data_IF_618548132552
#
_entry.id   IF_618548132552
#
_cell.length_a   1.000
_cell.length_b   1.000
_cell.length_c   1.000
_cell.angle_alpha   90.00
_cell.angle_beta   90.00
_cell.angle_gamma   90.00
#
_symmetry.space_group_name_H-M   'P 1'
#
loop_
_entity.id
_entity.type
_entity.pdbx_description
1 polymer ?
#
# COMPACT_ATOMS: atom_id res chain seq x y z
N UNK A 1 29.83 -13.53 -25.68
CA UNK A 1 29.72 -12.71 -26.44
C UNK A 1 28.53 -11.48 -26.30
N UNK A 2 29.14 -10.70 -25.49
CA UNK A 2 27.94 -9.20 -25.42
C UNK A 2 28.79 -7.95 -26.76
N UNK A 3 27.57 -8.80 -27.45
CA UNK A 3 27.77 -7.27 -28.57
C UNK A 3 27.04 -5.74 -27.90
N UNK A 4 28.29 -4.67 -28.10
CA UNK A 4 28.02 -3.73 -27.67
C UNK A 4 27.03 -3.05 -28.46
N UNK A 5 26.27 -2.64 -28.23
CA UNK A 5 24.88 -1.99 -29.13
C UNK A 5 25.32 -0.42 -28.97
N UNK A 6 26.72 0.05 -29.57
CA UNK A 6 26.84 1.79 -29.55
C UNK A 6 27.60 1.45 -31.00
N UNK A 7 26.66 2.26 -31.70
CA UNK A 7 27.10 3.12 -32.84
C UNK A 7 25.96 4.20 -33.49
N UNK A 8 24.52 3.66 -33.65
CA UNK A 8 23.92 4.03 -35.12
C UNK A 8 22.46 5.02 -33.91
N UNK A 9 22.65 5.22 -32.92
CA UNK A 9 21.52 6.78 -32.49
C UNK A 9 22.68 7.65 -32.82
N UNK A 10 23.70 8.46 -32.66
CA UNK A 10 24.02 9.53 -32.87
C UNK A 10 23.93 10.11 -34.38
N UNK A 11 23.84 9.67 -35.74
CA UNK A 11 23.73 10.38 -36.50
C UNK A 11 22.19 10.63 -37.04
N UNK A 12 21.03 9.38 -36.49
CA UNK A 12 19.67 10.05 -36.60
C UNK A 12 19.36 11.32 -36.04
N UNK A 13 19.67 11.49 -34.80
CA UNK A 13 19.52 12.45 -33.56
C UNK A 13 20.47 14.04 -34.60
N UNK A 14 21.23 13.92 -35.28
CA UNK A 14 21.11 15.27 -35.94
C UNK A 14 20.68 15.67 -37.23
N UNK A 15 19.76 14.68 -37.36
CA UNK A 15 18.95 14.96 -38.90
C UNK A 15 17.44 15.20 -38.45
N UNK A 16 17.12 15.23 -37.17
CA UNK A 16 16.06 15.74 -36.72
C UNK A 16 15.26 16.98 -36.44
N UNK A 17 14.17 17.38 -36.61
CA UNK A 17 14.06 18.57 -35.84
C UNK A 17 14.08 18.67 -34.47
N UNK A 18 14.55 19.86 -33.76
CA UNK A 18 15.16 20.57 -32.42
C UNK A 18 13.74 19.76 -31.54
N UNK A 19 12.18 19.97 -31.79
CA UNK A 19 11.39 19.37 -31.15
C UNK A 19 11.45 18.18 -31.06
N UNK A 20 11.62 17.34 -32.18
CA UNK A 20 11.47 15.67 -32.14
C UNK A 20 13.06 15.30 -31.34
N UNK A 21 14.36 16.08 -31.22
CA UNK A 21 15.64 15.80 -30.59
C UNK A 21 14.77 15.66 -28.98
N UNK A 22 14.66 17.20 -28.49
CA UNK A 22 13.85 17.41 -27.45
C UNK A 22 13.21 15.93 -26.77
N UNK A 23 12.35 15.91 -27.55
CA UNK A 23 11.45 14.54 -27.23
C UNK A 23 11.91 13.21 -26.90
N UNK A 24 13.28 12.91 -27.77
CA UNK A 24 13.84 11.41 -27.80
C UNK A 24 14.91 11.50 -26.39
N UNK A 25 15.39 12.77 -25.89
CA UNK A 25 16.26 12.79 -24.93
C UNK A 25 15.44 13.26 -24.00
N UNK A 26 14.28 13.84 -23.93
CA UNK A 26 13.77 13.69 -22.43
C UNK A 26 13.67 12.02 -21.81
N UNK A 27 12.88 11.46 -22.60
CA UNK A 27 13.40 9.74 -21.99
C UNK A 27 14.59 9.08 -22.49
N UNK A 28 15.73 9.44 -22.89
CA UNK A 28 17.14 8.74 -23.02
C UNK A 28 17.58 8.66 -21.75
N UNK A 29 18.22 7.62 -21.26
CA UNK A 29 18.92 7.81 -19.73
C UNK A 29 20.15 9.07 -20.18
N UNK A 30 19.75 9.65 -18.75
CA UNK A 30 21.62 10.62 -18.85
C UNK A 30 23.06 10.03 -18.91
N UNK A 31 23.87 10.70 -19.94
CA UNK A 31 24.97 10.28 -19.75
C UNK A 31 25.41 10.00 -18.61
N UNK A 32 27.17 9.70 -18.47
CA UNK A 32 27.63 9.24 -17.16
C UNK A 32 27.72 10.32 -15.87
N UNK A 33 28.24 11.42 -16.87
CA UNK A 33 28.34 12.61 -16.23
C UNK A 33 27.39 13.42 -15.55
N UNK A 34 26.58 13.38 -17.03
CA UNK A 34 25.46 14.35 -16.82
C UNK A 34 24.43 13.64 -14.99
N UNK A 35 24.69 11.92 -15.07
CA UNK A 35 24.19 11.55 -13.76
C UNK A 35 25.34 12.42 -12.55
N UNK A 36 26.50 12.02 -12.50
CA UNK A 36 26.97 12.53 -11.47
C UNK A 36 27.27 14.26 -10.98
N UNK A 37 26.45 15.20 -11.96
CA UNK A 37 26.14 16.08 -11.65
C UNK A 37 24.62 16.26 -10.87
N UNK A 38 24.04 15.33 -11.39
CA UNK A 38 22.70 15.49 -10.88
C UNK A 38 22.32 14.93 -9.35
N UNK A 39 23.21 14.03 -9.57
CA UNK A 39 23.67 13.36 -8.16
C UNK A 39 24.23 14.59 -6.98
N UNK A 40 25.08 14.77 -7.52
CA UNK A 40 25.81 16.31 -6.82
C UNK A 40 24.63 17.30 -6.34
N UNK A 41 23.89 17.70 -7.44
CA UNK A 41 22.98 18.82 -7.35
C UNK A 41 21.69 18.27 -6.07
N UNK A 42 21.60 17.02 -6.03
CA UNK A 42 20.71 16.43 -5.04
C UNK A 42 21.09 16.50 -3.67
N UNK A 43 22.20 16.12 -3.67
CA UNK A 43 23.08 15.63 -2.47
C UNK A 43 23.30 16.96 -1.52
N UNK A 44 23.46 18.30 -2.66
CA UNK A 44 23.48 19.48 -2.00
C UNK A 44 22.33 20.10 -1.56
N UNK A 45 21.40 19.73 -2.04
CA UNK A 45 19.95 20.15 -2.21
C UNK A 45 19.51 19.78 -0.63
N UNK A 46 19.58 18.07 -0.42
CA UNK A 46 19.82 17.21 0.54
C UNK A 46 20.13 17.61 1.79
N UNK A 47 21.38 17.71 1.87
CA UNK A 47 22.26 18.27 2.86
C UNK A 47 21.65 20.06 3.38
N UNK A 48 21.29 20.96 2.30
CA UNK A 48 20.46 22.23 2.75
C UNK A 48 19.44 22.16 3.97
N UNK A 49 18.44 21.20 2.70
CA UNK A 49 17.13 20.86 3.81
C UNK A 49 17.34 20.20 5.02
N UNK A 50 18.85 19.15 5.33
CA UNK A 50 18.95 18.37 6.43
C UNK A 50 19.47 19.57 7.36
N UNK A 51 20.15 20.83 7.12
CA UNK A 51 20.58 21.47 8.01
C UNK A 51 19.26 22.55 8.55
N UNK A 52 18.49 23.02 7.52
CA UNK A 52 17.02 23.50 7.50
C UNK A 52 16.56 23.07 8.51
N UNK A 53 16.39 21.68 8.67
CA UNK A 53 15.26 20.80 9.86
C UNK A 53 16.21 20.82 10.94
N UNK A 54 17.51 20.59 10.85
CA UNK A 54 18.08 20.78 12.52
C UNK A 54 18.37 21.73 13.28
N UNK A 55 17.57 23.22 12.38
CA UNK A 55 17.99 24.45 12.95
C UNK A 55 16.57 24.28 13.10
N UNK A 56 15.54 24.32 12.53
CA UNK A 56 14.03 23.89 13.31
C UNK A 56 13.80 23.25 14.35
N UNK A 57 14.15 21.54 14.32
CA UNK A 57 13.97 20.84 15.47
C UNK A 57 14.74 21.37 16.98
N UNK A 58 15.94 22.40 16.77
CA UNK A 58 16.66 23.12 17.89
C UNK A 58 15.81 24.53 18.24
N UNK A 59 15.11 25.26 17.44
CA UNK A 59 14.19 26.28 17.31
C UNK A 59 13.19 25.68 18.52
N UNK A 60 12.60 24.73 17.94
CA UNK A 60 11.10 23.98 18.42
C UNK A 60 11.08 23.10 18.82
N UNK A 61 12.08 21.86 19.72
CA UNK A 61 12.05 20.62 19.93
C UNK A 61 10.44 19.65 20.02
N UNK A 62 10.26 20.50 21.06
CA UNK A 62 8.77 19.88 21.46
C UNK A 62 7.75 19.47 20.36
N UNK A 63 7.69 20.75 19.87
CA UNK A 63 6.58 20.74 18.60
C UNK A 63 6.96 19.95 17.12
N UNK A 64 8.77 19.34 17.11
CA UNK A 64 8.63 18.59 15.86
C UNK A 64 8.49 17.47 16.35
N UNK A 65 8.50 17.08 17.85
CA UNK A 65 8.38 15.56 18.36
C UNK A 65 6.80 14.98 18.81
N UNK A 66 5.97 16.01 18.71
CA UNK A 66 4.61 16.09 18.75
C UNK A 66 4.01 15.84 17.42
N UNK A 67 4.58 16.76 16.25
CA UNK A 67 4.18 16.40 14.88
C UNK A 67 4.86 15.22 14.74
N UNK A 68 5.83 14.19 14.68
CA UNK A 68 6.33 12.89 14.14
C UNK A 68 5.76 11.90 15.05
N UNK A 69 5.13 12.32 16.42
CA UNK A 69 4.47 11.22 16.78
C UNK A 69 2.66 11.06 16.39
N UNK A 70 2.43 12.36 16.10
CA UNK A 70 1.02 12.86 15.25
C UNK A 70 1.05 12.13 13.88
N UNK A 71 2.31 12.36 13.33
CA UNK A 71 2.52 11.28 11.61
C UNK A 71 2.56 10.08 11.77
N UNK A 72 3.58 9.50 13.12
CA UNK A 72 3.19 8.22 13.24
C UNK A 72 2.00 7.56 13.34
N UNK A 73 0.97 7.95 13.90
CA UNK A 73 -0.24 7.37 14.67
C UNK A 73 -0.76 7.72 13.36
N UNK A 74 -1.00 8.59 12.48
CA UNK A 74 -1.63 8.92 10.84
C UNK A 74 -1.29 8.05 10.38
N UNK A 75 0.04 7.55 10.01
CA UNK A 75 0.45 6.67 9.35
C UNK A 75 0.04 5.39 9.94
N UNK A 76 -0.07 4.63 10.94
CA UNK A 76 -0.36 3.71 11.57
C UNK A 76 -1.77 3.68 11.48
N UNK A 77 -2.67 4.25 11.47
CA UNK A 77 -4.46 4.16 10.94
C UNK A 77 -4.53 4.25 9.55
N UNK A 78 -3.47 4.75 8.49
CA UNK A 78 -3.55 4.35 7.35
C UNK A 78 -3.14 3.16 6.89
N UNK A 79 -2.12 2.61 6.59
CA UNK A 79 -1.76 1.67 7.08
C UNK A 79 -3.11 0.55 7.48
N UNK A 80 -3.70 0.53 8.58
CA UNK A 80 -4.40 -0.45 8.93
C UNK A 80 -5.95 -0.64 8.20
N UNK A 81 -5.83 0.29 7.74
CA UNK A 81 -7.12 1.18 7.15
C UNK A 81 -7.01 0.42 5.28
N UNK A 82 -5.92 0.36 5.07
CA UNK A 82 -5.81 0.07 4.31
C UNK A 82 -5.47 -1.63 3.79
N UNK A 83 -4.66 -2.37 4.60
CA UNK A 83 -4.97 -3.90 5.03
C UNK A 83 -6.50 -4.18 5.51
N UNK A 84 -7.03 -3.50 6.01
CA UNK A 84 -8.21 -3.75 5.77
C UNK A 84 -9.17 -3.83 4.63
N UNK A 85 -8.90 -2.73 3.85
CA UNK A 85 -9.55 -2.68 2.79
C UNK A 85 -9.29 -3.68 1.37
N UNK A 86 -7.61 -4.09 1.83
CA UNK A 86 -7.05 -4.76 1.14
C UNK A 86 -7.69 -6.58 1.74
N UNK A 87 -7.89 -6.70 2.26
CA UNK A 87 -8.50 -7.86 3.08
C UNK A 87 -9.87 -8.30 2.28
N UNK A 88 -10.92 -6.63 2.65
CA UNK A 88 -12.50 -6.56 2.10
C UNK A 88 -12.29 -7.08 0.30
N UNK A 89 -11.63 -6.50 -0.15
CA UNK A 89 -11.20 -6.29 -1.80
C UNK A 89 -11.10 -8.10 -2.07
N UNK A 90 -9.94 -8.73 -1.47
CA UNK A 90 -9.49 -9.97 -1.54
C UNK A 90 -11.09 -11.08 -1.38
N UNK A 91 -11.50 -10.84 0.17
CA UNK A 91 -12.58 -11.68 0.26
C UNK A 91 -14.16 -11.63 -0.98
N UNK A 92 -14.08 -10.25 -1.75
CA UNK A 92 -15.03 -10.00 -2.41
C UNK A 92 -14.88 -10.53 -3.64
N UNK A 93 -13.19 -10.30 -3.94
CA UNK A 93 -12.66 -11.72 -5.37
C UNK A 93 -12.92 -12.81 -5.33
N UNK A 94 -12.86 -12.89 -4.06
CA UNK A 94 -12.84 -14.93 -3.83
C UNK A 94 -14.30 -15.05 -4.24
N UNK A 95 -15.56 -14.15 -3.14
CA UNK A 95 -16.77 -14.39 -3.45
C UNK A 95 -17.10 -14.25 -4.45
N UNK A 96 -16.81 -13.58 -5.55
CA UNK A 96 -17.22 -13.35 -6.78
C UNK A 96 -16.80 -14.71 -7.82
N UNK A 97 -15.38 -15.06 -7.71
CA UNK A 97 -14.95 -16.09 -8.37
C UNK A 97 -15.62 -17.07 -7.95
N UNK A 98 -15.89 -17.19 -6.49
CA UNK A 98 -17.06 -18.59 -6.84
C UNK A 98 -18.03 -18.91 -7.35
N UNK A 99 -18.63 -17.42 -7.38
CA UNK A 99 -19.87 -17.45 -7.79
C UNK A 99 -19.81 -17.32 -9.48
N UNK A 100 -19.16 -17.19 -9.89
CA UNK A 100 -18.57 -17.50 -11.51
C UNK A 100 -18.28 -18.75 -11.70
N UNK A 101 -17.49 -19.20 -10.97
CA UNK A 101 -17.58 -20.67 -11.10
C UNK A 101 -18.74 -21.92 -10.68
N UNK A 102 -19.36 -21.26 -9.68
CA UNK A 102 -20.45 -21.72 -9.58
C UNK A 102 -21.71 -22.00 -10.67
N UNK A 103 -21.82 -20.84 -11.29
CA UNK A 103 -22.64 -20.30 -12.57
C UNK A 103 -22.05 -21.28 -13.46
N UNK A 104 -20.64 -21.20 -14.08
CA UNK A 104 -20.51 -22.05 -14.99
C UNK A 104 -20.59 -23.77 -15.13
N UNK A 105 -20.54 -23.84 -13.43
CA UNK A 105 -20.88 -25.27 -13.28
C UNK A 105 -22.41 -25.85 -13.68
N UNK A 106 -23.51 -24.97 -13.30
CA UNK A 106 -24.40 -25.15 -13.42
C UNK A 106 -24.92 -24.92 -14.96
N UNK A 107 -24.30 -24.29 -15.68
CA UNK A 107 -24.28 -24.60 -17.22
C UNK A 107 -24.40 -25.06 -17.60
N UNK A 108 -22.99 -26.44 -17.33
CA UNK A 108 -22.16 -27.10 -17.61
C UNK A 108 -23.46 -28.80 -17.31
N UNK A 109 -24.20 -28.71 -16.90
CA UNK A 109 -24.88 -29.77 -16.38
C UNK A 109 -26.16 -30.26 -16.89
N UNK A 110 -25.80 -31.15 -17.60
CA UNK A 110 -27.20 -31.83 -18.43
C UNK A 110 -28.24 -32.28 -17.41
N UNK A 111 -28.57 -32.40 -16.48
CA UNK A 111 -29.34 -32.60 -15.76
C UNK A 111 -29.76 -31.38 -15.00
N UNK A 112 -31.40 -31.05 -15.01
CA UNK A 112 -31.66 -29.54 -13.78
C UNK A 112 -31.94 -29.61 -12.57
N UNK A 113 -32.28 -31.01 -11.91
CA UNK A 113 -32.15 -31.20 -10.91
C UNK A 113 -30.44 -31.67 -10.43
N UNK A 114 -29.43 -31.13 -10.74
CA UNK A 114 -27.90 -31.08 -10.12
C UNK A 114 -27.99 -29.44 -10.80
N UNK A 115 -28.35 -29.02 -11.81
CA UNK A 115 -28.00 -27.15 -11.66
C UNK A 115 -28.79 -26.97 -10.16
N UNK A 116 -30.16 -27.36 -9.73
CA UNK A 116 -30.76 -26.59 -8.77
C UNK A 116 -30.04 -26.92 -7.79
N UNK A 117 -29.48 -28.27 -7.40
CA UNK A 117 -28.70 -28.30 -6.02
C UNK A 117 -27.29 -27.00 -6.15
N UNK A 118 -26.67 -26.89 -7.31
CA UNK A 118 -25.15 -26.15 -7.23
C UNK A 118 -26.10 -24.42 -7.20
N UNK A 119 -27.18 -24.61 -7.73
CA UNK A 119 -28.01 -23.23 -6.99
C UNK A 119 -27.92 -23.07 -5.36
N UNK A 120 -28.13 -23.82 -4.93
CA UNK A 120 -28.45 -24.10 -3.34
C UNK A 120 -27.04 -23.26 -2.38
N UNK A 121 -26.12 -23.67 -3.50
CA UNK A 121 -24.12 -23.39 -3.00
C UNK A 121 -24.24 -21.70 -3.22
N UNK A 122 -25.30 -21.09 -3.82
CA UNK A 122 -24.81 -19.40 -4.12
C UNK A 122 -25.51 -18.71 -2.66
N UNK A 123 -27.12 -19.01 -2.08
CA UNK A 123 -27.82 -18.30 -1.27
C UNK A 123 -27.15 -18.37 0.04
N UNK A 124 -26.22 -19.12 0.72
CA UNK A 124 -25.89 -19.69 2.18
C UNK A 124 -25.04 -18.81 2.47
N UNK A 125 -24.96 -17.73 1.68
CA UNK A 125 -23.73 -16.27 2.66
C UNK A 125 -24.97 -15.56 3.40
N UNK A 126 -25.24 -15.84 4.37
CA UNK A 126 -26.25 -15.25 5.47
C UNK A 126 -24.86 -14.67 5.97
N UNK A 127 -25.42 -13.03 6.25
CA UNK A 127 -24.23 -12.45 7.26
C UNK A 127 -24.01 -13.00 8.66
N UNK A 128 -23.29 -13.66 8.82
CA UNK A 128 -22.96 -14.12 9.99
C UNK A 128 -22.64 -12.84 11.01
N UNK A 129 -23.56 -12.19 11.51
CA UNK A 129 -23.48 -11.15 12.18
C UNK A 129 -22.32 -11.41 12.93
N UNK A 130 -21.08 -10.98 13.00
CA UNK A 130 -20.24 -10.86 14.02
C UNK A 130 -20.14 -9.28 14.59
N UNK A 131 -21.47 -9.15 15.43
CA UNK A 131 -21.53 -8.51 16.22
C UNK A 131 -20.97 -8.78 17.65
N UNK A 132 -19.96 -7.93 18.02
CA UNK A 132 -19.95 -7.19 19.28
C UNK A 132 -20.07 -8.15 20.57
N UNK A 133 -19.84 -9.11 20.59
CA UNK A 133 -20.21 -9.73 21.90
C UNK A 133 -19.61 -10.08 22.96
N UNK A 134 -19.08 -8.68 22.90
CA UNK A 134 -18.56 -7.98 24.18
C UNK A 134 -19.39 -6.97 25.08
N UNK A 135 -20.05 -7.44 26.20
CA UNK A 135 -21.19 -6.41 26.71
C UNK A 135 -20.11 -5.28 27.37
N UNK A 136 -21.22 -3.94 27.54
CA UNK A 136 -19.95 -3.24 28.18
C UNK A 136 -19.22 -3.24 29.42
N UNK A 137 -19.41 -4.19 30.28
CA UNK A 137 -18.74 -4.37 31.49
C UNK A 137 -17.61 -5.37 31.01
N UNK A 138 -17.62 -6.00 30.40
CA UNK A 138 -16.58 -7.05 29.46
C UNK A 138 -15.59 -6.04 28.59
N UNK A 139 -15.91 -5.04 27.79
CA UNK A 139 -15.14 -4.03 27.21
C UNK A 139 -14.70 -3.12 28.01
N UNK A 140 -15.52 -2.77 28.98
CA UNK A 140 -14.82 -1.94 30.32
C UNK A 140 -13.44 -2.68 30.66
N UNK A 141 -13.65 -4.06 30.91
CA UNK A 141 -12.92 -5.03 31.82
C UNK A 141 -10.93 -4.83 30.90
N UNK A 142 -11.81 -5.26 29.47
CA UNK A 142 -10.65 -5.60 28.36
C UNK A 142 -9.29 -4.09 28.57
N UNK A 143 -10.29 -2.90 28.15
CA UNK A 143 -9.62 -1.67 28.46
C UNK A 143 -9.04 -1.69 29.12
N UNK A 144 -8.92 -1.83 30.68
CA UNK A 144 -8.42 -1.60 31.94
C UNK A 144 -7.35 -2.67 31.65
N UNK A 145 -7.70 -3.86 31.25
CA UNK A 145 -6.67 -5.07 31.18
C UNK A 145 -5.69 -4.29 29.82
N UNK A 146 -6.00 -3.88 28.71
CA UNK A 146 -4.80 -3.02 27.68
C UNK A 146 -4.16 -1.74 28.75
N UNK A 147 -4.77 -0.84 29.52
CA UNK A 147 -4.27 0.25 30.11
C UNK A 147 -3.00 -0.35 31.42
N UNK A 148 -3.30 -1.82 31.94
CA UNK A 148 -2.50 -2.46 32.72
C UNK A 148 -0.96 -2.90 32.01
N UNK A 149 0.07 -1.51 32.05
CA UNK A 149 1.32 -1.99 31.46
C UNK A 149 1.75 -3.28 32.35
N UNK A 150 1.58 -3.17 33.66
CA UNK A 150 2.50 -3.96 34.28
C UNK A 150 1.64 -5.34 34.76
N UNK A 151 0.48 -5.45 34.28
CA UNK A 151 -0.15 -6.48 34.78
C UNK A 151 -1.28 -6.95 36.14
N UNK A 152 -0.81 -5.55 36.92
CA UNK A 152 -1.22 -6.26 38.48
C UNK A 152 -2.53 -6.43 38.26
N UNK A 153 -3.23 -6.27 38.16
CA UNK A 153 -5.02 -6.28 37.80
C UNK A 153 -5.66 -7.85 37.03
N UNK A 154 -4.54 -8.59 36.74
CA UNK A 154 -4.56 -9.94 36.37
C UNK A 154 -4.34 -11.00 37.39
N UNK A 155 -3.38 -10.72 38.60
CA UNK A 155 -2.74 -11.37 39.44
C UNK A 155 -4.02 -11.68 40.45
N UNK A 156 -4.67 -12.91 40.93
CA UNK A 156 -5.44 -12.99 41.89
C UNK A 156 -4.96 -13.57 43.14
N UNK A 157 -4.32 -13.22 44.05
CA UNK A 157 -3.96 -14.09 45.40
C UNK A 157 -4.87 -15.38 46.06
#
# INVERSE_FOLDING_TARGET
MEKKRRSKKSVDLKRMCPQQKARILAYAEPSKEVRAWMAASQQRIHSRLAHEKEKVSRENPLQDMESKLHNDTLTGQLKAAEARNRIRQMRLKCHNLKMQEINLMISSQACVQSAVRLELLLTNEKQRNHADSLDQLQRQRVEEILEDEKGLTLIRS
#
